data_IF_170058532657
#
_entry.id   IF_170058532657
#
_cell.length_a   1.000
_cell.length_b   1.000
_cell.length_c   1.000
_cell.angle_alpha   90.00
_cell.angle_beta   90.00
_cell.angle_gamma   90.00
#
_symmetry.space_group_name_H-M   'P 1'
#
loop_
_entity.id
_entity.type
_entity.pdbx_description
1 polymer ?
#
# COMPACT_ATOMS: atom_id res chain seq x y z
N UNK A 1 -10.10 11.44 6.30
CA UNK A 1 -10.30 11.66 4.80
C UNK A 1 -11.82 10.48 4.77
N UNK A 2 -12.46 10.61 3.90
CA UNK A 2 -13.73 9.72 3.54
C UNK A 2 -12.95 8.88 2.49
N UNK A 3 -13.44 7.84 2.24
CA UNK A 3 -12.71 6.55 0.98
C UNK A 3 -13.18 7.50 -0.04
N UNK A 4 -13.79 7.82 -0.29
CA UNK A 4 -14.52 8.22 -1.73
C UNK A 4 -13.00 9.66 -2.17
N UNK A 5 -12.71 10.57 -0.74
CA UNK A 5 -11.84 11.21 -0.96
C UNK A 5 -10.32 10.66 -1.11
N UNK A 6 -10.41 9.82 0.01
CA UNK A 6 -8.65 9.03 -0.68
C UNK A 6 -9.27 8.36 -2.15
N UNK A 7 -9.51 7.42 -2.29
CA UNK A 7 -9.52 7.73 -4.19
C UNK A 7 -9.44 8.95 -5.00
N UNK A 8 -10.06 9.79 -5.06
CA UNK A 8 -10.34 11.11 -5.43
C UNK A 8 -8.31 11.50 -5.61
N UNK A 9 -8.09 11.93 -4.15
CA UNK A 9 -6.96 12.72 -4.02
C UNK A 9 -5.61 11.39 -4.65
N UNK A 10 -5.78 10.20 -4.24
CA UNK A 10 -4.48 9.21 -4.35
C UNK A 10 -5.10 8.46 -6.22
N UNK A 11 -5.78 8.69 -6.52
CA UNK A 11 -5.82 8.14 -8.29
C UNK A 11 -5.67 6.55 -8.10
N UNK A 12 -5.30 6.81 -9.69
CA UNK A 12 -5.08 4.82 -9.98
C UNK A 12 -4.26 4.33 -9.13
N UNK A 13 -3.03 5.04 -8.39
CA UNK A 13 -2.48 4.60 -7.06
C UNK A 13 -2.67 4.07 -5.97
N UNK A 14 -3.93 4.49 -5.51
CA UNK A 14 -4.76 3.59 -4.22
C UNK A 14 -6.12 2.82 -4.74
N UNK A 15 -6.32 2.89 -5.84
CA UNK A 15 -7.48 1.92 -6.24
C UNK A 15 -7.33 0.53 -5.86
N UNK A 16 -6.54 0.06 -5.61
CA UNK A 16 -6.11 -1.35 -5.46
C UNK A 16 -6.41 -1.44 -3.77
N UNK A 17 -6.28 -0.54 -3.06
CA UNK A 17 -6.69 -0.18 -1.46
C UNK A 17 -7.95 -0.64 -1.73
N UNK A 18 -8.86 -1.65 -1.09
CA UNK A 18 -9.72 -2.13 -0.61
C UNK A 18 -10.65 -1.31 0.68
N UNK A 19 -11.86 -1.09 0.59
CA UNK A 19 -12.94 -0.53 1.59
C UNK A 19 -12.03 -0.71 3.05
N UNK A 20 -11.94 -1.80 2.75
CA UNK A 20 -12.12 -2.51 4.36
C UNK A 20 -10.60 -2.17 4.78
N UNK A 21 -9.46 -2.55 3.79
CA UNK A 21 -7.70 -2.18 3.88
C UNK A 21 -7.86 -0.40 4.82
N UNK A 22 -8.60 -0.13 3.91
CA UNK A 22 -8.58 1.55 4.16
C UNK A 22 -9.12 1.92 5.42
N UNK A 23 -10.71 1.13 5.98
CA UNK A 23 -11.35 1.43 6.56
C UNK A 23 -10.06 0.77 7.94
N UNK A 24 -9.72 -0.02 8.21
CA UNK A 24 -8.80 -1.00 9.05
C UNK A 24 -7.63 -0.15 9.30
N UNK A 25 -7.09 0.16 8.57
CA UNK A 25 -5.79 0.08 8.32
C UNK A 25 -5.13 1.87 7.99
N UNK A 26 -5.85 2.34 6.83
CA UNK A 26 -5.07 3.80 6.56
C UNK A 26 -5.93 4.99 7.24
N UNK A 27 -7.18 4.48 7.34
CA UNK A 27 -7.99 5.58 7.83
C UNK A 27 -7.38 5.53 9.37
N UNK A 28 -7.53 4.93 10.33
CA UNK A 28 -6.92 4.87 11.82
C UNK A 28 -5.37 5.59 11.57
N UNK A 29 -4.88 5.28 10.58
CA UNK A 29 -3.34 6.03 10.36
C UNK A 29 -3.42 7.10 10.30
N UNK A 30 -4.12 8.20 9.08
CA UNK A 30 -4.53 9.21 8.68
C UNK A 30 -5.06 10.23 9.96
N UNK A 31 -6.05 9.41 10.77
CA UNK A 31 -6.48 9.97 12.19
C UNK A 31 -5.39 10.38 13.10
N UNK A 32 -4.40 9.32 13.19
CA UNK A 32 -3.21 8.93 14.37
C UNK A 32 -2.13 10.36 13.36
N UNK A 33 -2.04 10.66 13.04
CA UNK A 33 -0.57 11.52 12.09
C UNK A 33 -1.70 13.19 12.36
N UNK A 34 -2.85 13.19 11.93
CA UNK A 34 -3.30 14.35 12.22
C UNK A 34 -2.51 15.89 11.04
N UNK A 35 -3.04 15.11 10.32
CA UNK A 35 -2.25 15.63 8.64
C UNK A 35 -3.36 16.32 7.89
N UNK A 36 -3.39 17.11 6.66
CA UNK A 36 -4.11 17.09 6.02
C UNK A 36 -4.37 16.02 5.06
N UNK A 37 -5.43 15.69 4.38
CA UNK A 37 -5.77 14.79 3.72
C UNK A 37 -4.41 14.80 2.22
N UNK A 38 -4.66 15.87 1.87
CA UNK A 38 -3.63 16.17 0.50
C UNK A 38 -1.81 15.95 0.89
N UNK A 39 -1.49 16.29 2.45
CA UNK A 39 -0.30 16.00 2.79
C UNK A 39 -0.08 14.55 3.01
N UNK A 40 -1.51 14.05 3.35
CA UNK A 40 -1.31 12.71 3.66
C UNK A 40 -0.94 11.68 2.58
N UNK A 41 -1.66 11.58 1.49
CA UNK A 41 -1.56 11.19 0.09
C UNK A 41 -0.24 11.61 -0.69
N UNK A 42 0.55 12.81 -0.29
CA UNK A 42 1.88 13.15 -1.31
C UNK A 42 2.75 12.42 0.00
N UNK A 43 2.84 12.07 1.06
CA UNK A 43 3.67 10.99 1.66
C UNK A 43 3.42 9.52 1.39
N UNK A 44 2.19 8.93 2.00
CA UNK A 44 1.98 7.57 1.23
C UNK A 44 2.45 7.45 -0.67
N UNK A 45 1.55 8.36 -1.41
CA UNK A 45 1.91 7.76 -2.42
C UNK A 45 3.84 7.24 -3.00
N UNK A 46 4.62 8.07 -2.72
CA UNK A 46 5.99 7.50 -3.17
C UNK A 46 6.63 6.51 -2.42
N UNK A 47 5.63 6.22 -1.28
CA UNK A 47 6.36 4.96 -0.47
C UNK A 47 5.88 3.68 -1.47
N UNK A 48 4.58 4.14 -1.69
CA UNK A 48 3.95 3.00 -2.69
C UNK A 48 4.96 2.05 -3.67
N UNK A 49 5.51 3.57 -4.22
CA UNK A 49 6.24 3.43 -5.75
C UNK A 49 7.74 2.79 -5.24
N UNK A 50 8.28 2.95 -4.03
CA UNK A 50 9.55 2.67 -3.59
C UNK A 50 9.53 1.66 -2.67
N UNK A 51 8.46 0.93 -2.20
CA UNK A 51 8.03 0.07 -1.58
C UNK A 51 7.13 -1.70 -1.79
N UNK A 52 6.36 -0.81 -2.42
CA UNK A 52 5.54 -2.05 -3.07
C UNK A 52 5.54 -2.64 -4.01
N UNK A 53 5.50 -2.04 -5.02
CA UNK A 53 5.97 -2.20 -6.76
C UNK A 53 7.44 -2.98 -6.85
N UNK A 54 8.16 -2.41 -5.71
CA UNK A 54 9.39 -3.12 -6.29
C UNK A 54 9.12 -4.67 -5.39
N UNK A 55 8.70 -4.57 -4.20
CA UNK A 55 8.50 -5.42 -3.29
C UNK A 55 7.81 -6.77 -4.00
N UNK A 56 6.70 -6.54 -4.88
CA UNK A 56 5.69 -7.37 -5.50
C UNK A 56 6.25 -7.80 -6.75
N UNK A 57 7.45 -6.75 -7.61
CA UNK A 57 8.15 -7.10 -8.32
C UNK A 57 9.21 -7.97 -8.21
N UNK A 58 9.55 -8.32 -7.04
CA UNK A 58 11.16 -8.90 -6.72
C UNK A 58 10.30 -10.28 -6.25
N UNK A 59 9.03 -9.99 -5.86
CA UNK A 59 8.74 -11.66 -5.16
C UNK A 59 8.45 -12.46 -6.69
N UNK A 60 7.57 -11.72 -7.43
CA UNK A 60 7.23 -12.31 -8.96
C UNK A 60 8.51 -12.80 -9.91
N UNK A 61 9.67 -12.14 -9.77
CA UNK A 61 11.01 -12.18 -10.33
C UNK A 61 11.77 -13.82 -9.88
N UNK A 62 11.40 -13.86 -8.31
CA UNK A 62 11.78 -15.08 -7.58
C UNK A 62 11.29 -16.55 -8.34
N UNK A 63 9.66 -16.33 -8.63
CA UNK A 63 9.51 -17.56 -8.64
C UNK A 63 10.15 -17.99 -10.28
N UNK A 64 9.71 -19.57 -10.75
CA UNK A 64 10.32 -20.55 -11.26
C UNK A 64 9.26 -19.87 -12.48
N UNK A 65 9.35 -20.21 -14.04
CA UNK A 65 8.90 -20.10 -14.76
C UNK A 65 6.87 -20.73 -14.73
N UNK A 66 7.25 -21.89 -14.41
CA UNK A 66 5.73 -22.30 -14.46
C UNK A 66 5.08 -21.81 -13.78
N UNK A 67 5.38 -20.99 -12.54
CA UNK A 67 4.41 -20.50 -11.41
C UNK A 67 4.37 -18.99 -12.25
N UNK A 68 5.36 -17.92 -12.72
CA UNK A 68 4.76 -17.30 -13.37
C UNK A 68 4.20 -17.19 -15.06
N UNK A 69 4.08 -18.40 -15.51
CA UNK A 69 3.00 -18.88 -16.21
C UNK A 69 1.29 -18.54 -15.64
N UNK A 70 1.35 -19.04 -14.58
CA UNK A 70 0.25 -19.04 -13.55
C UNK A 70 -0.46 -17.58 -13.48
N UNK A 71 0.75 -16.68 -12.96
CA UNK A 71 -0.07 -15.58 -12.73
C UNK A 71 -0.03 -14.65 -14.22
N UNK A 72 0.49 -15.35 -14.98
CA UNK A 72 0.18 -14.59 -16.67
C UNK A 72 -1.25 -14.78 -16.95
N UNK A 73 -1.75 -16.22 -16.82
CA UNK A 73 -3.28 -16.77 -16.81
C UNK A 73 -3.77 -16.36 -15.93
N UNK A 74 -3.46 -15.46 -14.84
CA UNK A 74 -4.63 -14.99 -13.77
C UNK A 74 -4.90 -15.67 -13.01
N UNK A 75 -4.44 -17.11 -12.97
CA UNK A 75 -4.71 -18.24 -11.83
C UNK A 75 -4.95 -17.55 -10.32
N UNK A 76 -6.06 -18.16 -9.77
CA UNK A 76 -6.89 -17.51 -8.81
C UNK A 76 -5.90 -17.39 -7.51
N UNK A 77 -5.35 -18.76 -7.44
CA UNK A 77 -3.97 -18.64 -6.39
C UNK A 77 -2.88 -17.89 -5.74
N UNK A 78 -2.39 -17.48 -7.51
CA UNK A 78 -1.45 -16.48 -7.59
C UNK A 78 -1.70 -15.45 -7.26
N UNK A 79 -3.03 -14.78 -7.52
CA UNK A 79 -3.66 -13.27 -7.45
C UNK A 79 -4.21 -13.19 -6.29
N UNK A 80 -4.41 -14.18 -5.27
CA UNK A 80 -4.10 -14.30 -3.85
C UNK A 80 -2.99 -13.81 -2.97
N UNK A 81 -1.97 -14.40 -3.77
CA UNK A 81 -1.17 -14.28 -2.93
C UNK A 81 -0.03 -13.14 -3.27
N UNK A 82 -0.31 -12.62 -4.60
CA UNK A 82 0.27 -11.51 -4.77
C UNK A 82 -0.33 -10.64 -4.05
N UNK A 83 -1.57 -10.22 -4.13
CA UNK A 83 -2.32 -9.37 -2.91
C UNK A 83 -2.08 -9.28 -2.14
N UNK A 84 -1.68 -10.71 -1.20
CA UNK A 84 -1.07 -10.72 0.33
C UNK A 84 0.01 -10.11 0.42
N UNK A 85 1.16 -10.04 -0.86
CA UNK A 85 2.17 -9.79 -0.70
C UNK A 85 2.24 -8.17 -0.73
N UNK A 86 1.55 -7.81 -1.58
CA UNK A 86 1.40 -6.39 -1.85
C UNK A 86 0.89 -5.17 -0.29
N UNK A 87 0.02 -6.57 0.16
CA UNK A 87 -1.02 -5.82 1.73
C UNK A 87 0.01 -5.64 2.76
N UNK A 88 1.23 -7.10 2.84
CA UNK A 88 2.05 -6.65 3.65
C UNK A 88 2.82 -6.07 3.46
N UNK A 89 3.63 -5.77 2.05
CA UNK A 89 4.54 -4.36 1.93
C UNK A 89 3.60 -3.06 2.38
N UNK A 90 2.43 -2.89 1.89
CA UNK A 90 1.75 -1.66 2.18
C UNK A 90 1.42 -1.48 4.03
N UNK A 91 1.55 -2.47 5.10
CA UNK A 91 1.66 -2.66 6.53
C UNK A 91 2.83 -2.09 6.61
N UNK A 92 4.10 -2.19 6.18
CA UNK A 92 5.16 -1.79 6.26
C UNK A 92 5.53 -0.54 5.98
N UNK A 93 4.59 0.31 4.73
CA UNK A 93 4.69 1.31 4.38
C UNK A 93 4.01 2.59 5.62
N UNK A 94 3.01 1.79 6.18
CA UNK A 94 1.89 2.25 6.87
C UNK A 94 2.98 2.37 8.76
N UNK A 95 3.91 1.46 8.78
CA UNK A 95 4.55 1.51 10.04
C UNK A 95 5.70 2.69 10.00
N UNK A 96 6.08 2.79 8.68
CA UNK A 96 7.04 3.77 8.34
C UNK A 96 6.46 5.11 8.55
N UNK A 97 5.44 5.66 8.01
CA UNK A 97 4.90 6.87 8.16
C UNK A 97 4.82 6.97 9.64
N UNK A 98 4.01 6.07 10.52
CA UNK A 98 4.22 6.14 11.98
C UNK A 98 5.29 6.43 12.62
N UNK A 99 6.60 6.30 12.30
CA UNK A 99 7.65 6.15 13.13
C UNK A 99 8.36 7.63 12.39
N UNK A 100 8.06 8.25 11.01
CA UNK A 100 8.59 9.54 10.64
C UNK A 100 7.82 10.20 11.26
N UNK A 101 6.88 10.29 11.89
CA UNK A 101 5.42 10.89 12.49
C UNK A 101 6.05 11.19 13.69
N UNK A 102 6.69 10.15 14.57
CA UNK A 102 6.74 9.99 15.91
C UNK A 102 8.37 10.84 16.02
N UNK A 103 9.28 10.89 15.06
CA UNK A 103 10.61 11.07 15.07
C UNK A 103 10.54 12.92 14.92
N UNK A 104 8.97 12.95 14.25
CA UNK A 104 9.27 15.03 13.77
C UNK A 104 8.69 15.36 14.90
N UNK A 105 8.13 15.04 15.95
CA UNK A 105 7.87 15.26 17.59
C UNK A 105 9.09 15.61 17.90
N UNK A 106 10.39 15.70 18.09
CA UNK A 106 11.43 15.55 19.07
C UNK A 106 12.70 16.83 18.64
N UNK A 107 11.92 17.38 17.79
CA UNK A 107 12.42 18.71 17.40
C UNK A 107 12.06 20.33 17.29
#
# INVERSE_FOLDING_TARGET
MMYDEFLELGGDRVKHITFVEYATLVEPLFEELNIWGNVFIKRLLPLLDEIEAPTVNDVINRFPIEIKADILAGEPYMNEYIQRVALEARKLIYQKMRLEELASVEC
#
